data_IF_740005842418
#
_entry.id   IF_740005842418
#
_cell.length_a   1.000
_cell.length_b   1.000
_cell.length_c   1.000
_cell.angle_alpha   90.00
_cell.angle_beta   90.00
_cell.angle_gamma   90.00
#
_symmetry.space_group_name_H-M   'P 1'
#
loop_
_entity.id
_entity.type
_entity.pdbx_description
1 polymer ?
#
# COMPACT_ATOMS: atom_id res chain seq x y z
N UNK A 1 -22.50 -0.84 -13.36
CA UNK A 1 -23.77 -1.10 -12.50
C UNK A 1 -23.67 0.01 -11.46
N UNK A 2 -24.47 1.20 -11.79
CA UNK A 2 -24.89 1.73 -10.32
C UNK A 2 -26.78 2.23 -10.77
N UNK A 3 -27.26 0.92 -10.34
CA UNK A 3 -28.91 1.26 -10.03
C UNK A 3 -28.76 1.22 -8.37
N UNK A 4 -30.07 1.75 -8.22
CA UNK A 4 -30.55 2.66 -6.70
C UNK A 4 -29.55 3.11 -5.78
N UNK A 5 -30.23 3.96 -4.68
CA UNK A 5 -29.44 4.29 -3.87
C UNK A 5 -28.96 4.25 -2.92
N UNK A 6 -28.14 2.98 -2.88
CA UNK A 6 -27.63 2.51 -1.80
C UNK A 6 -25.94 2.53 -2.26
N UNK A 7 -25.44 3.30 -1.63
CA UNK A 7 -23.75 3.29 -2.23
C UNK A 7 -22.77 2.29 -2.28
N UNK A 8 -22.01 2.20 -2.84
CA UNK A 8 -21.25 0.69 -3.17
C UNK A 8 -20.97 0.04 -1.79
N UNK A 9 -21.39 -0.81 -1.93
CA UNK A 9 -20.80 -2.03 -0.58
C UNK A 9 -19.37 -2.09 -0.67
N UNK A 10 -19.17 -2.82 0.61
CA UNK A 10 -17.70 -3.17 0.93
C UNK A 10 -17.23 -4.29 0.19
N UNK A 11 -18.09 -4.95 -0.51
CA UNK A 11 -17.64 -5.85 -1.60
C UNK A 11 -16.95 -5.27 -3.19
N UNK A 12 -18.01 -4.26 -3.22
CA UNK A 12 -17.93 -3.22 -4.72
C UNK A 12 -16.62 -2.71 -4.62
N UNK A 13 -16.27 -2.37 -3.28
CA UNK A 13 -14.79 -1.59 -3.01
C UNK A 13 -13.83 -2.63 -3.30
N UNK A 14 -13.66 -3.80 -2.33
CA UNK A 14 -12.90 -5.01 -2.81
C UNK A 14 -12.77 -5.28 -3.96
N UNK A 15 -13.52 -5.74 -5.30
CA UNK A 15 -13.57 -5.83 -6.44
C UNK A 15 -12.59 -4.77 -7.07
N UNK A 16 -12.97 -3.37 -6.96
CA UNK A 16 -12.55 -2.50 -8.15
C UNK A 16 -11.21 -1.90 -7.22
N UNK A 17 -11.09 -2.17 -6.25
CA UNK A 17 -9.64 -1.72 -5.67
C UNK A 17 -8.92 -3.09 -6.23
N UNK A 18 -8.97 -4.22 -6.38
CA UNK A 18 -8.29 -5.49 -6.92
C UNK A 18 -8.46 -5.19 -8.20
N UNK A 19 -9.31 -5.13 -8.76
CA UNK A 19 -9.68 -4.99 -10.80
C UNK A 19 -8.53 -3.96 -11.08
N UNK A 20 -8.57 -2.70 -9.90
CA UNK A 20 -7.33 -1.65 -10.44
C UNK A 20 -5.96 -2.04 -10.23
N UNK A 21 -5.76 -3.36 -8.92
CA UNK A 21 -4.39 -3.42 -8.50
C UNK A 21 -3.84 -4.12 -10.03
N UNK A 22 -4.72 -4.95 -10.47
CA UNK A 22 -4.16 -6.16 -11.55
C UNK A 22 -4.02 -5.74 -12.85
N UNK A 23 -3.90 -4.55 -12.78
CA UNK A 23 -4.16 -3.26 -13.79
C UNK A 23 -2.99 -2.65 -13.84
N UNK A 24 -2.19 -2.91 -12.82
CA UNK A 24 -1.45 -1.59 -12.47
C UNK A 24 -1.79 0.05 -12.21
N UNK A 25 -2.59 0.34 -12.11
CA UNK A 25 -3.11 1.22 -11.70
C UNK A 25 -3.53 1.30 -10.40
N UNK A 26 -2.70 2.10 -9.58
CA UNK A 26 -2.36 2.40 -8.67
C UNK A 26 -3.27 3.59 -8.01
N UNK A 27 -3.04 4.70 -8.74
CA UNK A 27 -3.79 6.05 -7.86
C UNK A 27 -5.39 5.68 -8.00
N UNK A 28 -6.09 4.95 -8.98
CA UNK A 28 -7.34 4.70 -8.90
C UNK A 28 -7.74 3.77 -7.68
N UNK A 29 -6.86 2.43 -7.58
CA UNK A 29 -6.66 1.75 -6.22
C UNK A 29 -6.96 2.47 -5.31
N UNK A 30 -5.90 3.51 -5.22
CA UNK A 30 -5.77 4.55 -3.62
C UNK A 30 -7.05 5.14 -3.24
N UNK A 31 -7.45 5.77 -4.63
CA UNK A 31 -8.87 6.32 -4.85
C UNK A 31 -10.04 5.80 -4.02
N UNK A 32 -10.31 4.48 -4.52
CA UNK A 32 -11.14 3.80 -4.01
C UNK A 32 -11.27 3.57 -2.68
N UNK A 33 -9.72 2.80 -2.47
CA UNK A 33 -9.27 2.75 -0.77
C UNK A 33 -9.58 3.92 0.18
N UNK A 34 -9.34 4.68 0.12
CA UNK A 34 -9.39 6.01 0.39
C UNK A 34 -11.44 6.44 0.77
N UNK A 35 -11.69 6.23 -0.18
CA UNK A 35 -13.12 6.80 -0.66
C UNK A 35 -14.01 5.52 0.44
N UNK A 36 -13.33 4.28 0.63
CA UNK A 36 -13.85 3.32 1.31
C UNK A 36 -13.58 3.42 3.01
N UNK A 37 -12.15 4.05 3.09
CA UNK A 37 -12.45 4.75 4.63
C UNK A 37 -12.90 5.13 4.91
N UNK A 38 -12.90 6.69 4.20
CA UNK A 38 -13.57 7.78 4.78
C UNK A 38 -15.33 8.06 4.84
N UNK A 39 -15.71 6.39 3.96
CA UNK A 39 -17.20 6.24 4.68
C UNK A 39 -17.24 5.26 5.46
N UNK A 40 -15.79 5.02 6.48
CA UNK A 40 -16.13 4.50 7.50
C UNK A 40 -16.23 2.44 7.36
N UNK A 41 -15.87 2.42 6.18
CA UNK A 41 -15.92 0.87 6.12
C UNK A 41 -14.69 0.17 6.17
N UNK A 42 -14.49 -0.65 7.03
CA UNK A 42 -12.97 -1.37 7.13
C UNK A 42 -12.44 -2.02 5.83
N UNK A 43 -11.49 -1.72 5.31
CA UNK A 43 -10.76 -2.74 4.47
C UNK A 43 -10.67 -3.83 4.93
N UNK A 44 -10.72 -5.03 4.27
CA UNK A 44 -10.23 -6.36 4.35
C UNK A 44 -9.08 -6.31 4.60
N UNK A 45 -8.04 -6.93 5.37
CA UNK A 45 -6.81 -7.34 5.40
C UNK A 45 -5.95 -7.69 3.88
N UNK A 46 -6.68 -8.37 3.08
CA UNK A 46 -6.30 -8.16 1.70
C UNK A 46 -5.76 -7.32 0.74
N UNK A 47 -6.94 -6.00 0.91
CA UNK A 47 -7.12 -5.13 0.36
C UNK A 47 -6.15 -4.10 0.82
N UNK A 48 -5.68 -4.13 2.31
CA UNK A 48 -4.49 -3.42 2.73
C UNK A 48 -2.93 -3.54 2.22
N UNK A 49 -2.54 -5.07 2.32
CA UNK A 49 -1.65 -6.07 1.57
C UNK A 49 -1.41 -5.62 0.35
N UNK A 50 -2.48 -5.69 -0.68
CA UNK A 50 -2.58 -4.89 -1.81
C UNK A 50 -1.84 -3.58 -2.06
N UNK A 51 -2.66 -2.92 -1.60
CA UNK A 51 -2.73 -1.32 -1.70
C UNK A 51 -1.35 -0.59 -0.97
N UNK A 52 -0.48 -1.43 0.06
CA UNK A 52 1.03 -1.41 0.73
C UNK A 52 1.47 -1.87 -0.58
N UNK A 53 1.55 -3.28 -0.86
CA UNK A 53 2.15 -3.33 -2.30
C UNK A 53 2.37 -3.04 -3.59
N UNK A 54 1.58 -2.57 -4.14
CA UNK A 54 1.54 -1.15 -4.77
C UNK A 54 2.16 0.32 -4.67
N UNK A 55 2.50 1.07 -3.42
CA UNK A 55 2.85 2.08 -3.08
C UNK A 55 4.40 1.36 -2.86
N UNK A 56 4.91 0.50 -2.60
CA UNK A 56 6.36 0.15 -2.35
C UNK A 56 6.72 0.27 -3.59
N UNK A 57 6.04 -0.48 -5.19
CA UNK A 57 6.15 -0.48 -6.41
C UNK A 57 5.78 0.95 -7.39
N UNK A 58 5.12 1.67 -6.59
CA UNK A 58 5.12 3.05 -7.24
C UNK A 58 6.47 3.65 -6.85
N UNK A 59 6.68 3.21 -5.29
CA UNK A 59 8.07 4.23 -5.49
C UNK A 59 9.82 3.75 -5.80
N UNK A 60 9.31 2.62 -5.82
CA UNK A 60 10.92 2.19 -6.93
C UNK A 60 10.92 2.69 -8.27
N UNK A 61 9.42 3.15 -8.90
CA UNK A 61 8.92 3.40 -10.20
C UNK A 61 10.00 5.26 -9.88
N UNK A 62 9.62 5.82 -8.95
CA UNK A 62 9.96 7.03 -8.85
C UNK A 62 11.47 7.39 -8.18
N UNK A 63 11.94 6.39 -7.94
CA UNK A 63 13.60 6.32 -7.91
C UNK A 63 13.93 7.11 -6.60
N UNK A 64 12.45 6.80 -5.52
CA UNK A 64 13.08 7.34 -3.90
C UNK A 64 13.56 6.32 -3.51
N UNK A 65 15.21 5.95 -2.56
CA UNK A 65 15.74 4.68 -1.97
C UNK A 65 14.60 4.75 -0.65
N UNK A 66 14.42 3.31 -0.47
CA UNK A 66 13.57 2.79 0.66
C UNK A 66 14.58 3.46 2.04
N UNK A 67 14.01 3.86 2.60
CA UNK A 67 14.64 4.31 4.02
C UNK A 67 14.04 3.04 4.97
N UNK A 68 14.54 1.20 4.33
CA UNK A 68 14.91 0.37 5.46
C UNK A 68 15.48 0.98 6.22
N UNK A 69 15.27 1.63 7.20
CA UNK A 69 15.98 1.59 8.67
C UNK A 69 16.72 0.38 8.55
N UNK A 70 16.95 -0.36 8.07
CA UNK A 70 18.45 -1.28 8.25
C UNK A 70 19.05 -0.50 9.32
N UNK A 71 19.06 -0.22 10.60
CA UNK A 71 19.77 -0.26 11.75
C UNK A 71 21.05 -0.07 11.18
N UNK A 72 22.15 0.45 10.76
CA UNK A 72 23.44 0.49 10.35
C UNK A 72 24.01 -0.09 11.44
N UNK A 73 24.06 -1.20 11.96
CA UNK A 73 24.93 -1.85 13.66
C UNK A 73 26.46 -1.20 13.14
N UNK A 74 26.61 -0.23 13.99
CA UNK A 74 28.23 0.21 13.76
C UNK A 74 29.35 -0.32 13.60
N UNK A 75 30.27 0.09 12.02
CA UNK A 75 31.11 -0.51 11.50
C UNK A 75 32.12 0.65 12.88
N UNK A 76 31.99 0.55 13.95
CA UNK A 76 32.99 1.03 14.79
C UNK A 76 33.46 -0.02 16.18
N UNK A 77 33.21 -0.99 16.15
CA UNK A 77 33.43 -2.30 17.20
C UNK A 77 34.60 -3.08 16.79
N UNK A 78 35.40 -3.33 15.74
CA UNK A 78 36.47 -3.99 15.28
C UNK A 78 37.57 -3.11 15.49
N UNK A 79 37.97 -1.93 15.97
CA UNK A 79 39.34 -1.35 15.90
C UNK A 79 39.58 -0.93 17.52
N UNK A 80 38.95 -2.22 18.81
CA UNK A 80 39.15 -2.17 20.06
C UNK A 80 39.74 -3.77 20.38
N UNK A 81 39.90 -4.62 19.45
CA UNK A 81 40.40 -5.75 20.45
C UNK A 81 41.40 -6.53 19.02
N UNK A 82 42.59 -4.83 18.59
CA UNK A 82 43.94 -5.63 18.42
C UNK A 82 44.91 -4.53 19.23
N UNK A 83 44.57 -4.41 20.56
CA UNK A 83 45.75 -3.93 21.14
C UNK A 83 46.57 -4.89 22.12
#
# INVERSE_FOLDING_TARGET
>A
MERDGLGRDQWSYTVMIHGHCDKGRIEEAMYYFNEMTSKGMVPEPRIKILVDAMNIKLKERLGEPRDTGVMKRDMRLQLQYEA
#
